data_IF_163413284758
#
_entry.id   IF_163413284758
#
_cell.length_a   1.000
_cell.length_b   1.000
_cell.length_c   1.000
_cell.angle_alpha   90.00
_cell.angle_beta   90.00
_cell.angle_gamma   90.00
#
_symmetry.space_group_name_H-M   'P 1'
#
loop_
_entity.id
_entity.type
_entity.pdbx_description
1 polymer ?
#
# COMPACT_ATOMS: atom_id res chain seq x y z
N UNK A 1 -13.18 18.45 21.08
CA UNK A 1 -13.70 18.52 19.63
C UNK A 1 -12.40 18.86 18.70
N UNK A 2 -11.92 19.99 19.07
CA UNK A 2 -10.91 20.53 18.30
C UNK A 2 -9.44 19.84 18.11
N UNK A 3 -9.11 19.44 19.53
CA UNK A 3 -7.84 18.93 19.93
C UNK A 3 -8.31 17.56 19.22
N UNK A 4 -8.71 16.55 19.75
CA UNK A 4 -9.03 15.63 19.36
C UNK A 4 -9.37 15.20 17.80
N UNK A 5 -10.28 16.43 16.86
CA UNK A 5 -9.99 16.28 15.63
C UNK A 5 -8.49 17.17 14.96
N UNK A 6 -7.66 17.38 15.35
CA UNK A 6 -6.11 18.02 15.34
C UNK A 6 -5.29 16.77 15.70
N UNK A 7 -5.79 15.86 16.24
CA UNK A 7 -4.21 14.80 16.79
C UNK A 7 -5.14 13.47 15.47
N UNK A 8 -6.34 13.43 15.46
CA UNK A 8 -6.92 12.12 14.19
C UNK A 8 -6.41 12.20 13.13
N UNK A 9 -6.56 13.57 12.44
CA UNK A 9 -5.91 14.50 11.42
C UNK A 9 -4.59 14.38 11.33
N UNK A 10 -3.17 14.62 12.08
CA UNK A 10 -2.16 13.93 12.23
C UNK A 10 -1.87 12.65 12.40
N UNK A 11 -2.68 12.01 12.89
CA UNK A 11 -2.03 10.76 12.58
C UNK A 11 -2.44 9.81 11.28
N UNK A 12 -3.85 10.10 10.57
CA UNK A 12 -3.78 9.91 9.33
C UNK A 12 -3.02 10.33 8.09
N UNK A 13 -2.44 12.05 8.40
CA UNK A 13 -1.31 12.11 7.87
C UNK A 13 -0.34 11.50 8.08
N UNK A 14 0.38 11.16 8.95
CA UNK A 14 0.92 10.14 9.67
C UNK A 14 0.92 8.60 8.76
N UNK A 15 -0.23 8.16 9.13
CA UNK A 15 -0.07 6.51 8.68
C UNK A 15 -0.14 6.98 6.82
N UNK A 16 -0.58 7.70 6.21
CA UNK A 16 -0.49 8.01 4.94
C UNK A 16 0.99 8.14 4.54
N UNK A 17 1.80 8.88 5.01
CA UNK A 17 2.80 9.19 4.57
C UNK A 17 4.33 8.03 5.01
N UNK A 18 3.69 7.10 6.19
CA UNK A 18 4.46 6.09 6.74
C UNK A 18 4.46 4.73 5.85
N UNK A 19 2.42 4.13 5.07
CA UNK A 19 2.83 3.38 3.94
C UNK A 19 3.32 3.85 2.51
N UNK A 20 3.67 5.27 2.03
CA UNK A 20 4.12 5.47 0.98
C UNK A 20 5.56 5.34 0.96
N UNK A 21 6.48 5.72 2.27
CA UNK A 21 7.53 5.76 3.13
C UNK A 21 8.11 4.03 3.04
N UNK A 22 7.22 3.26 3.53
CA UNK A 22 7.70 1.90 3.69
C UNK A 22 7.24 0.97 2.14
N UNK A 23 6.07 1.73 1.13
CA UNK A 23 5.91 0.78 0.21
C UNK A 23 7.41 1.36 -0.72
N UNK A 24 8.09 2.36 -0.91
CA UNK A 24 8.96 2.27 -1.57
C UNK A 24 10.65 2.00 -0.96
N UNK A 25 10.68 2.03 0.65
CA UNK A 25 11.57 1.34 0.96
C UNK A 25 11.70 0.02 0.85
N UNK A 26 10.14 -1.17 1.03
CA UNK A 26 9.99 -1.93 0.54
C UNK A 26 10.59 -2.58 -1.25
N UNK A 27 10.15 -1.88 -1.99
CA UNK A 27 10.51 -2.04 -3.37
C UNK A 27 12.42 -1.61 -3.69
N UNK A 28 12.98 -0.99 -2.49
CA UNK A 28 14.27 -1.00 -2.72
C UNK A 28 15.13 -2.44 -2.52
N UNK A 29 14.35 -3.53 -2.00
CA UNK A 29 14.87 -4.55 -1.89
C UNK A 29 14.62 -5.57 -2.75
N UNK A 30 14.33 -4.99 -3.70
CA UNK A 30 14.05 -5.76 -5.00
C UNK A 30 15.31 -6.30 -5.41
N UNK A 31 16.57 -5.68 -5.73
CA UNK A 31 17.83 -6.52 -5.49
C UNK A 31 18.16 -8.18 -5.31
N UNK A 32 17.87 -7.68 -3.91
CA UNK A 32 18.41 -8.85 -2.81
C UNK A 32 17.02 -10.07 -3.29
N UNK A 33 15.75 -9.58 -3.51
CA UNK A 33 14.65 -11.02 -3.94
C UNK A 33 14.49 -11.18 -4.98
N UNK A 34 15.49 -10.91 -6.01
CA UNK A 34 15.40 -11.28 -7.87
C UNK A 34 17.01 -11.28 -8.08
N UNK A 35 17.34 -12.03 -6.92
CA UNK A 35 18.74 -12.38 -7.55
C UNK A 35 19.21 -13.11 -8.59
N UNK A 36 20.22 -13.34 -10.01
CA UNK A 36 20.04 -13.98 -11.29
C UNK A 36 19.90 -15.39 -10.83
N UNK A 37 18.94 -15.95 -11.23
CA UNK A 37 18.41 -17.70 -11.97
C UNK A 37 20.30 -17.89 -12.15
N UNK A 38 20.75 -19.14 -11.91
CA UNK A 38 21.65 -20.04 -12.10
C UNK A 38 21.45 -21.28 -12.91
N UNK A 39 22.26 -21.64 -13.91
CA UNK A 39 21.65 -22.97 -14.49
C UNK A 39 21.69 -24.29 -13.67
N UNK A 40 21.15 -24.95 -13.22
CA UNK A 40 21.66 -26.65 -12.53
C UNK A 40 22.14 -27.65 -13.32
N UNK A 41 22.27 -27.42 -15.15
CA UNK A 41 22.28 -27.86 -15.92
C UNK A 41 20.51 -28.94 -16.49
N UNK A 42 20.00 -29.24 -15.59
CA UNK A 42 18.72 -29.56 -16.29
C UNK A 42 17.47 -28.63 -16.79
N UNK A 43 17.00 -28.84 -17.92
CA UNK A 43 16.55 -27.56 -18.69
C UNK A 43 15.11 -27.32 -18.03
N UNK A 44 14.57 -28.70 -17.68
CA UNK A 44 12.98 -28.63 -16.73
C UNK A 44 13.50 -28.20 -15.12
N UNK A 45 14.25 -28.48 -14.30
CA UNK A 45 14.31 -27.34 -13.29
C UNK A 45 15.05 -26.28 -13.42
N UNK A 46 15.58 -25.52 -14.10
CA UNK A 46 16.01 -24.25 -14.66
C UNK A 46 14.78 -23.58 -14.67
N UNK A 47 13.74 -24.26 -15.78
CA UNK A 47 12.40 -23.80 -16.13
C UNK A 47 11.55 -23.41 -14.64
N UNK A 48 11.43 -24.53 -13.30
CA UNK A 48 10.95 -24.45 -13.01
C UNK A 48 11.48 -23.42 -11.77
N UNK A 49 12.81 -23.15 -11.49
CA UNK A 49 13.68 -22.54 -10.39
C UNK A 49 13.08 -20.48 -10.96
N UNK A 50 13.37 -20.62 -12.67
CA UNK A 50 12.40 -19.18 -13.14
C UNK A 50 11.52 -18.85 -12.92
N UNK A 51 10.66 -19.80 -13.26
CA UNK A 51 8.96 -19.51 -12.79
C UNK A 51 8.77 -18.90 -11.38
N UNK A 52 9.36 -19.56 -10.20
CA UNK A 52 9.43 -19.49 -8.92
C UNK A 52 9.72 -17.99 -8.43
N UNK A 53 10.88 -17.46 -9.21
CA UNK A 53 11.83 -16.55 -9.17
C UNK A 53 10.80 -15.70 -9.53
N UNK A 54 10.53 -15.55 -10.56
CA UNK A 54 9.33 -14.91 -11.65
C UNK A 54 8.36 -14.34 -10.06
N UNK A 55 7.83 -15.08 -9.80
CA UNK A 55 6.62 -15.51 -8.78
C UNK A 55 6.77 -14.54 -7.52
N UNK A 56 8.33 -14.89 -7.05
CA UNK A 56 8.30 -13.94 -5.84
C UNK A 56 8.94 -12.28 -6.55
N UNK A 57 9.28 -12.27 -7.02
CA UNK A 57 9.11 -11.09 -7.76
C UNK A 57 7.87 -9.78 -7.88
N UNK A 58 7.01 -10.91 -8.89
CA UNK A 58 5.93 -10.51 -8.67
C UNK A 58 4.97 -9.98 -7.02
N UNK A 59 5.13 -10.82 -6.26
CA UNK A 59 4.85 -10.89 -4.98
C UNK A 59 5.38 -9.48 -4.39
N UNK A 60 6.21 -9.58 -4.49
CA UNK A 60 7.22 -8.46 -3.83
C UNK A 60 6.26 -7.11 -4.28
N UNK A 61 6.35 -7.13 -5.82
CA UNK A 61 6.14 -5.40 -6.08
C UNK A 61 4.80 -5.31 -5.76
N UNK A 62 3.66 -6.45 -6.08
CA UNK A 62 2.30 -6.68 -5.37
C UNK A 62 2.30 -6.30 -4.00
N UNK A 63 2.80 -6.39 -2.97
CA UNK A 63 3.36 -6.12 -1.59
C UNK A 63 3.29 -4.23 -1.54
N UNK A 64 4.24 -3.96 -2.38
CA UNK A 64 4.36 -2.53 -2.32
C UNK A 64 3.43 -1.76 -2.98
N UNK A 65 2.67 -2.16 -3.99
CA UNK A 65 1.31 -1.55 -4.60
C UNK A 65 0.43 -1.27 -3.41
N UNK A 66 0.41 -2.73 -2.58
CA UNK A 66 -0.98 -3.11 -1.38
C UNK A 66 -0.10 -1.61 -0.02
N UNK A 67 0.66 -1.40 -0.16
CA UNK A 67 1.38 -0.93 1.02
C UNK A 67 0.30 0.47 0.46
N UNK A 68 1.33 1.10 -0.73
CA UNK A 68 0.53 2.44 -1.30
C UNK A 68 -0.37 2.66 -1.29
N UNK A 69 -1.65 1.74 -1.81
CA UNK A 69 -2.77 1.64 -1.85
C UNK A 69 -3.83 2.30 -0.67
N UNK A 70 -3.04 1.13 0.44
CA UNK A 70 -3.06 1.90 1.50
C UNK A 70 -2.60 3.40 2.22
N UNK A 71 -1.75 3.83 2.04
CA UNK A 71 -1.63 5.53 2.11
C UNK A 71 -2.47 6.05 1.38
N UNK A 72 -3.07 5.64 0.35
CA UNK A 72 -3.95 6.42 -0.49
C UNK A 72 -5.30 6.46 0.15
N UNK A 73 -5.73 5.26 0.65
CA UNK A 73 -7.11 5.10 1.67
C UNK A 73 -7.00 6.24 2.97
N UNK A 74 -5.59 6.17 3.41
CA UNK A 74 -5.56 6.97 4.90
C UNK A 74 -5.42 8.98 4.38
N UNK A 75 -4.76 8.99 2.96
CA UNK A 75 -5.31 10.15 2.99
C UNK A 75 -6.20 10.41 2.03
N UNK A 76 -7.20 9.40 1.71
CA UNK A 76 -8.81 9.87 1.52
C UNK A 76 -9.07 10.32 2.66
N UNK A 77 -9.05 8.95 4.40
CA UNK A 77 -9.73 9.27 5.32
C UNK A 77 -9.38 11.13 5.31
N UNK A 78 -8.15 11.47 5.47
CA UNK A 78 -7.81 12.70 5.89
C UNK A 78 -8.55 14.15 5.29
N UNK A 79 -8.44 13.66 3.99
CA UNK A 79 -9.12 14.58 3.33
C UNK A 79 -10.69 14.89 3.44
N UNK A 80 -11.31 13.48 3.60
CA UNK A 80 -12.57 13.34 4.10
C UNK A 80 -13.34 14.01 5.57
N UNK A 81 -12.20 13.06 6.56
CA UNK A 81 -11.87 13.71 7.86
C UNK A 81 -11.99 15.39 7.79
N UNK A 82 -11.26 16.14 6.66
CA UNK A 82 -11.10 17.53 6.65
C UNK A 82 -11.84 18.29 6.64
N UNK A 83 -12.85 17.55 5.34
CA UNK A 83 -14.07 18.59 4.67
C UNK A 83 -15.13 18.55 6.18
N UNK A 84 -15.49 17.35 6.73
CA UNK A 84 -15.94 16.73 7.88
C UNK A 84 -16.47 17.44 8.82
N UNK A 85 -15.44 18.03 9.32
CA UNK A 85 -14.81 18.19 10.70
C UNK A 85 -15.81 19.27 11.80
N UNK A 86 -17.12 19.47 10.98
CA UNK A 86 -18.12 19.77 11.40
C UNK A 86 -19.75 19.53 11.20
N UNK A 87 -19.37 18.46 9.89
CA UNK A 87 -20.75 17.45 9.40
C UNK A 87 -20.83 15.92 9.34
N UNK A 88 -21.39 15.02 10.45
CA UNK A 88 -21.01 14.07 10.48
C UNK A 88 -21.83 13.27 9.14
N UNK A 89 -23.12 13.96 8.51
CA UNK A 89 -23.90 13.35 7.04
C UNK A 89 -23.19 13.28 6.28
N UNK A 90 -22.01 14.45 5.86
CA UNK A 90 -20.78 14.46 5.08
C UNK A 90 -20.75 13.00 4.78
N UNK A 91 -20.22 12.82 6.43
CA UNK A 91 -19.14 11.82 6.42
C UNK A 91 -19.40 10.13 6.36
N UNK A 92 -21.02 10.32 6.44
CA UNK A 92 -21.74 9.44 5.88
C UNK A 92 -21.81 8.57 4.52
N UNK A 93 -22.44 9.47 3.85
CA UNK A 93 -22.46 9.65 2.27
C UNK A 93 -21.26 9.42 2.02
N UNK A 94 -19.85 9.87 1.96
CA UNK A 94 -18.92 9.17 1.63
C UNK A 94 -18.16 7.86 1.92
N UNK A 95 -18.60 7.68 2.80
CA UNK A 95 -18.60 6.01 3.15
C UNK A 95 -19.80 4.91 2.81
N UNK A 96 -20.71 5.45 2.37
CA UNK A 96 -21.80 4.58 1.77
C UNK A 96 -22.38 5.54 0.73
N UNK A 97 -21.86 5.39 -0.59
CA UNK A 97 -22.15 5.81 -1.97
C UNK A 97 -23.40 5.22 -2.12
N UNK A 98 -24.60 5.84 -2.18
CA UNK A 98 -25.61 5.81 -2.52
C UNK A 98 -25.93 4.19 -3.55
N UNK A 99 -26.00 3.08 -3.43
CA UNK A 99 -26.31 1.89 -3.72
C UNK A 99 -26.73 2.14 -5.01
N UNK A 100 -26.86 1.89 -5.95
CA UNK A 100 -27.27 1.79 -7.46
C UNK A 100 -27.42 0.23 -7.55
#
# INVERSE_FOLDING_TARGET
>A
MTADFKVVYSDLSTLAKTFYDEAGNYLKLHPDVAPPVVSGGDPGLDSAIKEVADLIVSLHVLLADRMADHGDKAGYARDSFHRHDVDVHGVFQDLVPDGD
#
